data_IF_579429205389
#
_entry.id   IF_579429205389
#
_cell.length_a   1.000
_cell.length_b   1.000
_cell.length_c   1.000
_cell.angle_alpha   90.00
_cell.angle_beta   90.00
_cell.angle_gamma   90.00
#
_symmetry.space_group_name_H-M   'P 1'
#
loop_
_entity.id
_entity.type
_entity.pdbx_description
1 polymer ?
#
# COMPACT_ATOMS: atom_id res chain seq x y z
N UNK A 1 -3.85 37.30 22.57
CA UNK A 1 -3.83 36.37 21.63
C UNK A 1 -3.38 36.31 20.00
N UNK A 2 -2.23 35.91 19.70
CA UNK A 2 -1.44 36.27 18.53
C UNK A 2 -2.06 36.13 17.12
N UNK A 3 -2.30 37.52 16.21
CA UNK A 3 -2.78 36.79 15.31
C UNK A 3 -2.47 36.15 14.13
N UNK A 4 -1.32 35.62 14.52
CA UNK A 4 -0.04 34.79 13.72
C UNK A 4 -0.58 33.22 13.95
N UNK A 5 -1.15 32.75 15.45
CA UNK A 5 -1.66 32.19 16.35
C UNK A 5 -2.96 31.23 15.07
N UNK A 6 -3.92 32.57 15.59
CA UNK A 6 -5.69 32.24 14.84
C UNK A 6 -5.34 31.32 13.57
N UNK A 7 -4.70 32.14 12.17
CA UNK A 7 -4.00 32.05 11.31
C UNK A 7 -3.74 30.17 10.80
N UNK A 8 -2.31 30.56 11.94
CA UNK A 8 -2.21 28.64 11.53
C UNK A 8 -2.75 27.35 12.15
N UNK A 9 -4.01 27.45 13.07
CA UNK A 9 -5.12 27.10 13.82
C UNK A 9 -6.13 26.82 12.34
N UNK A 10 -6.52 27.94 12.04
CA UNK A 10 -7.55 28.10 10.90
C UNK A 10 -6.95 26.89 9.39
N UNK A 11 -5.78 27.36 9.25
CA UNK A 11 -4.81 26.33 7.83
C UNK A 11 -4.89 25.46 8.35
N UNK A 12 -4.88 24.91 9.28
CA UNK A 12 -4.18 23.27 9.95
C UNK A 12 -5.79 23.10 9.79
N UNK A 13 -6.92 23.26 10.28
CA UNK A 13 -8.19 22.86 10.41
C UNK A 13 -8.60 22.81 8.83
N UNK A 14 -8.84 23.52 7.99
CA UNK A 14 -8.68 23.72 7.04
C UNK A 14 -8.21 22.45 5.97
N UNK A 15 -7.22 22.19 6.29
CA UNK A 15 -6.41 21.26 5.74
C UNK A 15 -6.57 19.47 6.25
N UNK A 16 -7.08 20.09 7.25
CA UNK A 16 -7.57 18.40 8.03
C UNK A 16 -8.93 17.95 7.36
N UNK A 17 -10.11 19.23 7.51
CA UNK A 17 -11.27 18.86 6.93
C UNK A 17 -11.26 18.77 5.17
N UNK A 18 -10.67 19.53 4.46
CA UNK A 18 -9.82 19.32 2.96
C UNK A 18 -9.69 17.10 2.87
N UNK A 19 -8.71 17.06 3.74
CA UNK A 19 -8.02 15.82 3.95
C UNK A 19 -9.32 14.47 4.32
N UNK A 20 -10.14 14.92 5.22
CA UNK A 20 -11.65 14.16 5.21
C UNK A 20 -12.74 14.19 4.14
N UNK A 21 -12.44 15.80 3.38
CA UNK A 21 -13.83 15.37 2.22
C UNK A 21 -13.35 14.70 1.07
N UNK A 22 -11.86 15.04 0.72
CA UNK A 22 -10.87 13.91 0.32
C UNK A 22 -11.41 12.54 0.48
N UNK A 23 -11.14 11.98 1.67
CA UNK A 23 -11.24 10.42 2.12
C UNK A 23 -12.29 10.24 1.86
N UNK A 24 -13.99 11.32 2.06
CA UNK A 24 -14.97 10.82 1.71
C UNK A 24 -15.49 10.47 0.38
N UNK A 25 -15.10 11.40 -0.29
CA UNK A 25 -15.40 11.65 -1.68
C UNK A 25 -14.49 10.19 -2.12
N UNK A 26 -13.11 9.83 -2.15
CA UNK A 26 -12.90 8.28 -2.10
C UNK A 26 -13.42 7.14 -1.62
N UNK A 27 -14.24 7.00 -0.54
CA UNK A 27 -14.63 6.57 0.16
C UNK A 27 -16.30 6.19 -0.85
N UNK A 28 -16.98 7.09 -1.38
CA UNK A 28 -17.84 7.17 -1.74
C UNK A 28 -17.29 6.93 -3.48
N UNK A 29 -16.34 6.98 -3.84
CA UNK A 29 -15.77 5.78 -5.16
C UNK A 29 -15.61 4.89 -5.06
N UNK A 30 -14.98 4.31 -3.65
CA UNK A 30 -13.86 2.89 -3.54
C UNK A 30 -15.76 2.15 -3.50
N UNK A 31 -16.78 2.46 -2.96
CA UNK A 31 -18.00 1.54 -3.01
C UNK A 31 -18.72 1.55 -4.32
N UNK A 32 -18.52 3.03 -4.59
CA UNK A 32 -19.23 2.45 -6.78
C UNK A 32 -17.98 1.65 -7.28
N UNK A 33 -16.45 1.44 -6.71
CA UNK A 33 -15.69 0.94 -7.68
C UNK A 33 -15.16 -0.80 -7.47
N UNK A 34 -16.14 -0.73 -6.47
CA UNK A 34 -16.03 -2.24 -6.43
C UNK A 34 -16.84 -2.84 -7.44
N UNK A 35 -17.07 -2.98 -8.24
CA UNK A 35 -17.31 -3.49 -9.43
C UNK A 35 -16.60 -3.07 -10.77
N UNK A 36 -16.09 -1.89 -10.88
CA UNK A 36 -15.19 -1.68 -11.63
C UNK A 36 -13.40 -1.61 -11.60
N UNK A 37 -13.21 -1.59 -10.33
CA UNK A 37 -11.38 -1.12 -9.72
C UNK A 37 -11.17 -2.43 -9.96
N UNK A 38 -11.63 -3.62 -9.96
CA UNK A 38 -11.03 -5.38 -9.89
C UNK A 38 -10.37 -5.13 -11.00
N UNK A 39 -9.76 -4.77 -11.70
CA UNK A 39 -8.61 -4.42 -12.47
C UNK A 39 -7.49 -4.14 -12.09
N UNK A 40 -7.32 -3.09 -11.45
CA UNK A 40 -5.85 -2.37 -10.74
C UNK A 40 -5.69 -3.17 -9.26
N UNK A 41 -6.06 -3.68 -8.38
CA UNK A 41 -6.54 -4.30 -7.65
C UNK A 41 -5.67 -5.91 -7.93
N UNK A 42 -6.14 -6.67 -9.03
CA UNK A 42 -5.64 -8.09 -9.52
C UNK A 42 -4.32 -7.55 -10.18
N UNK A 43 -4.40 -6.80 -11.11
CA UNK A 43 -2.89 -6.60 -11.71
C UNK A 43 -1.72 -6.25 -10.76
N UNK A 44 -2.23 -5.11 -9.77
CA UNK A 44 -1.04 -5.43 -8.25
C UNK A 44 -0.83 -6.28 -7.48
N UNK A 45 -1.89 -7.26 -7.13
CA UNK A 45 -1.65 -8.72 -6.85
C UNK A 45 -0.78 -9.67 -7.41
N UNK A 46 -1.09 -9.53 -9.11
CA UNK A 46 -0.53 -10.39 -10.28
C UNK A 46 1.22 -9.94 -10.29
N UNK A 47 1.15 -8.52 -9.88
CA UNK A 47 2.89 -7.90 -10.15
C UNK A 47 3.34 -8.29 -8.78
N UNK A 48 3.04 -8.21 -7.79
CA UNK A 48 3.09 -8.34 -6.33
C UNK A 48 3.33 -10.44 -6.35
N UNK A 49 2.72 -11.18 -7.04
CA UNK A 49 3.32 -12.35 -7.58
C UNK A 49 4.38 -12.75 -8.41
N UNK A 50 4.24 -11.79 -9.02
CA UNK A 50 5.07 -11.87 -10.35
C UNK A 50 6.79 -11.67 -9.82
N UNK A 51 6.63 -10.49 -8.99
CA UNK A 51 7.91 -10.23 -8.38
C UNK A 51 8.58 -11.10 -7.30
N UNK A 52 7.77 -11.59 -6.57
CA UNK A 52 8.04 -12.15 -5.75
C UNK A 52 8.73 -13.69 -6.18
N UNK A 53 7.72 -14.24 -7.31
CA UNK A 53 8.48 -15.17 -8.24
C UNK A 53 9.71 -15.47 -8.50
N UNK A 54 9.63 -13.89 -9.65
CA UNK A 54 11.36 -13.48 -10.16
C UNK A 54 12.38 -13.89 -8.72
N UNK A 55 11.96 -12.70 -7.99
CA UNK A 55 12.82 -13.19 -6.60
C UNK A 55 13.38 -14.33 -6.04
N UNK A 56 12.62 -15.29 -5.77
CA UNK A 56 12.50 -16.40 -5.51
C UNK A 56 13.28 -17.39 -6.42
N UNK A 57 13.27 -17.36 -7.60
CA UNK A 57 13.61 -18.06 -8.80
C UNK A 57 14.90 -17.93 -8.94
N UNK A 58 15.36 -16.53 -9.12
CA UNK A 58 16.96 -15.83 -9.54
C UNK A 58 17.72 -15.08 -8.44
N UNK A 59 16.79 -15.29 -7.09
CA UNK A 59 17.70 -15.03 -5.66
C UNK A 59 18.55 -13.83 -5.86
N UNK A 60 19.70 -13.82 -5.63
CA UNK A 60 21.16 -12.82 -5.53
C UNK A 60 21.23 -12.29 -7.44
N UNK A 61 21.55 -13.56 -7.85
CA UNK A 61 21.20 -13.18 -9.64
C UNK A 61 20.54 -12.37 -10.47
N UNK A 62 19.66 -11.68 -9.74
CA UNK A 62 19.09 -10.51 -10.00
C UNK A 62 19.66 -9.61 -10.44
N UNK A 63 20.76 -9.76 -9.49
CA UNK A 63 21.16 -7.87 -9.27
C UNK A 63 23.29 -8.30 -10.01
N UNK A 64 23.75 -9.67 -10.06
CA UNK A 64 24.76 -9.97 -10.22
C UNK A 64 25.23 -9.41 -11.52
N UNK A 65 24.48 -8.89 -12.78
CA UNK A 65 24.98 -8.73 -13.64
C UNK A 65 26.19 -7.81 -13.75
N UNK A 66 26.77 -6.70 -13.32
CA UNK A 66 27.89 -5.99 -13.22
C UNK A 66 28.09 -5.63 -11.49
N UNK A 67 27.28 -5.92 -10.67
CA UNK A 67 27.60 -5.77 -9.55
C UNK A 67 28.46 -6.50 -8.34
N UNK A 68 29.21 -6.00 -7.47
CA UNK A 68 29.78 -7.00 -6.26
C UNK A 68 28.73 -7.22 -5.75
N UNK A 69 29.22 -8.70 -5.71
CA UNK A 69 28.36 -9.96 -5.13
C UNK A 69 27.97 -9.10 -3.66
N UNK A 70 28.75 -8.51 -2.59
CA UNK A 70 28.14 -7.88 -1.49
C UNK A 70 26.95 -6.99 -2.07
N UNK A 71 27.11 -5.75 -2.52
CA UNK A 71 26.10 -5.42 -3.04
C UNK A 71 24.86 -5.71 -3.37
N UNK A 72 24.84 -6.76 -4.29
CA UNK A 72 23.81 -7.31 -4.96
C UNK A 72 23.07 -8.13 -3.98
N UNK A 73 23.19 -8.50 -3.15
CA UNK A 73 23.29 -9.72 -1.99
C UNK A 73 22.11 -8.60 -0.69
N UNK A 74 22.82 -7.44 -0.47
CA UNK A 74 22.01 -6.19 0.51
C UNK A 74 21.44 -6.09 -0.48
N UNK A 75 20.85 -5.55 -1.64
CA UNK A 75 19.79 -4.84 -2.19
C UNK A 75 18.88 -6.40 -2.61
N UNK A 76 19.13 -7.76 -2.46
CA UNK A 76 18.26 -8.80 -2.98
C UNK A 76 17.85 -8.65 -1.53
N UNK A 77 18.61 -8.89 0.22
CA UNK A 77 17.83 -8.41 1.12
C UNK A 77 16.36 -7.42 1.53
N UNK A 78 17.20 -5.93 1.14
CA UNK A 78 16.09 -4.85 1.36
C UNK A 78 14.63 -5.71 0.27
N UNK A 79 14.56 -6.25 -0.98
CA UNK A 79 13.50 -5.80 -2.33
C UNK A 79 12.73 -7.19 -1.51
N UNK A 80 13.62 -8.37 -1.20
CA UNK A 80 12.78 -9.41 0.12
C UNK A 80 12.47 -8.66 0.93
N UNK A 81 12.16 -8.04 1.60
CA UNK A 81 11.92 -7.49 3.45
C UNK A 81 10.69 -6.41 2.75
N UNK A 82 10.59 -5.57 1.23
CA UNK A 82 9.68 -4.96 0.89
C UNK A 82 8.86 -5.64 0.63
N UNK A 83 9.06 -6.95 -0.21
CA UNK A 83 7.72 -8.11 -0.68
C UNK A 83 7.04 -8.80 0.50
N UNK A 84 7.95 -8.42 1.57
CA UNK A 84 7.20 -9.94 2.34
C UNK A 84 5.68 -8.74 3.21
N UNK A 85 6.62 -7.26 3.29
CA UNK A 85 6.04 -6.17 4.10
C UNK A 85 4.97 -6.06 3.48
N UNK A 86 4.50 -6.05 1.97
CA UNK A 86 3.04 -5.95 1.44
C UNK A 86 2.86 -7.10 1.26
N UNK A 87 3.42 -8.36 1.31
CA UNK A 87 2.53 -9.64 1.80
C UNK A 87 1.96 -9.32 3.22
N UNK A 88 2.27 -8.57 4.11
CA UNK A 88 1.57 -8.53 5.39
C UNK A 88 0.31 -7.30 5.21
N UNK A 89 0.72 -6.54 4.86
CA UNK A 89 -0.67 -5.13 4.81
C UNK A 89 -1.62 -5.83 3.33
N UNK A 90 -1.16 -6.71 2.72
CA UNK A 90 -2.03 -7.15 2.38
C UNK A 90 -3.27 -8.28 2.88
N UNK A 91 -2.75 -9.04 4.03
CA UNK A 91 -3.19 -9.72 4.49
C UNK A 91 -3.89 -8.84 5.53
N UNK A 92 -3.67 -8.15 6.05
CA UNK A 92 -4.35 -6.99 7.08
C UNK A 92 -5.55 -5.89 6.58
N UNK A 93 -5.74 -5.88 5.05
CA UNK A 93 -6.26 -5.74 4.75
C UNK A 93 -7.64 -6.60 3.95
N UNK A 94 -7.26 -7.76 4.01
CA UNK A 94 -8.15 -8.63 4.15
C UNK A 94 -8.99 -8.67 4.96
N UNK A 95 -7.96 -9.14 6.16
CA UNK A 95 -8.80 -9.26 7.72
C UNK A 95 -9.54 -8.19 7.97
N UNK A 96 -9.40 -6.91 7.74
CA UNK A 96 -10.04 -5.78 8.12
C UNK A 96 -10.81 -5.70 6.83
N UNK A 97 -11.54 -6.12 5.96
CA UNK A 97 -12.24 -6.36 4.60
C UNK A 97 -13.44 -7.60 5.59
N UNK A 98 -12.82 -8.62 5.85
CA UNK A 98 -14.02 -9.64 6.26
C UNK A 98 -14.33 -9.15 7.55
N UNK A 99 -13.69 -8.81 8.66
CA UNK A 99 -13.99 -8.23 9.79
C UNK A 99 -15.26 -7.15 9.49
N UNK A 100 -15.10 -6.50 8.66
CA UNK A 100 -15.94 -5.48 8.00
C UNK A 100 -16.94 -6.19 8.21
N UNK A 101 -17.00 -6.62 6.96
CA UNK A 101 -18.12 -6.60 6.51
C UNK A 101 -19.16 -8.21 7.43
N UNK A 102 -18.37 -8.64 8.25
CA UNK A 102 -18.82 -9.29 9.25
C UNK A 102 -19.98 -9.04 10.56
N UNK A 103 -19.20 -7.69 10.82
CA UNK A 103 -19.82 -6.58 11.75
C UNK A 103 -21.15 -5.75 10.96
N UNK A 104 -20.37 -5.41 9.75
CA UNK A 104 -21.73 -5.53 8.82
C UNK A 104 -22.89 -5.79 9.51
N UNK A 105 -22.64 -7.10 8.65
CA UNK A 105 -23.90 -8.31 8.75
C UNK A 105 -24.68 -7.96 9.23
N UNK A 106 -23.93 -8.49 10.37
CA UNK A 106 -24.61 -8.65 11.86
C UNK A 106 -24.90 -7.71 12.84
N UNK A 107 -24.17 -6.11 13.07
CA UNK A 107 -24.63 -4.92 13.38
C UNK A 107 -24.81 -3.95 12.72
N UNK A 108 -25.07 -4.08 11.49
CA UNK A 108 -24.89 -2.90 10.71
C UNK A 108 -24.07 -1.31 11.13
N UNK A 109 -22.98 -1.98 11.43
CA UNK A 109 -21.97 -0.68 11.89
C UNK A 109 -20.85 -0.57 10.29
N UNK A 110 -21.20 0.13 9.75
CA UNK A 110 -20.72 0.98 9.00
C UNK A 110 -19.17 1.50 8.65
N UNK A 111 -18.85 1.78 10.13
CA UNK A 111 -17.56 2.41 10.63
C UNK A 111 -16.89 1.82 11.21
N UNK A 112 -16.29 0.42 11.00
CA UNK A 112 -16.06 0.01 12.21
C UNK A 112 -13.94 -0.36 12.18
N UNK A 113 -13.18 -0.11 13.24
CA UNK A 113 -12.07 -0.54 13.50
C UNK A 113 -11.54 -1.27 12.14
N UNK A 114 -12.38 -1.95 11.72
CA UNK A 114 -11.62 -3.29 10.62
C UNK A 114 -11.45 -2.76 9.27
N UNK A 115 -12.87 -1.63 9.12
CA UNK A 115 -12.72 -0.94 8.28
C UNK A 115 -11.80 -0.01 7.87
N UNK A 116 -11.09 1.19 8.62
CA UNK A 116 -10.32 1.72 8.77
C UNK A 116 -8.52 0.51 8.79
N UNK A 117 -8.52 -0.49 9.05
CA UNK A 117 -7.62 -1.58 9.40
C UNK A 117 -7.44 -2.00 7.55
N UNK A 118 -8.86 -2.17 6.95
CA UNK A 118 -9.12 -2.13 5.23
C UNK A 118 -8.25 -1.60 4.77
N UNK A 119 -8.75 -0.13 5.09
CA UNK A 119 -7.99 0.70 4.10
C UNK A 119 -6.51 1.18 4.07
N UNK A 120 -5.94 1.08 5.50
CA UNK A 120 -4.63 1.38 5.88
C UNK A 120 -3.83 -0.15 5.24
N UNK A 121 -4.34 -1.20 5.46
CA UNK A 121 -4.07 -2.45 4.37
C UNK A 121 -3.59 -2.07 3.38
N UNK A 122 -4.88 -1.88 2.56
CA UNK A 122 -4.56 -2.22 0.80
C UNK A 122 -4.22 -1.07 0.53
N UNK A 123 -3.88 0.52 1.14
CA UNK A 123 -3.24 1.23 0.53
C UNK A 123 -1.96 0.80 0.67
N UNK A 124 -1.53 0.15 2.26
CA UNK A 124 -0.52 0.07 2.29
C UNK A 124 0.97 -0.92 1.42
N UNK A 125 -0.07 -1.59 0.78
CA UNK A 125 -0.09 -2.91 0.27
C UNK A 125 0.32 -1.92 -1.24
N UNK A 126 -0.52 -1.49 -1.79
CA UNK A 126 -0.24 -0.52 -3.00
C UNK A 126 0.97 0.02 -3.25
N UNK A 127 1.24 1.18 -1.98
CA UNK A 127 2.25 1.58 -1.65
C UNK A 127 3.53 0.83 -1.64
N UNK A 128 3.81 -0.01 -0.41
CA UNK A 128 4.83 -0.92 -1.02
C UNK A 128 5.31 -1.97 -1.85
N UNK A 129 3.89 -2.27 -2.51
CA UNK A 129 4.58 -3.03 -4.05
C UNK A 129 4.83 -1.88 -5.16
N UNK A 130 4.36 -1.07 -5.21
CA UNK A 130 4.77 0.38 -6.53
C UNK A 130 6.08 0.81 -5.90
N UNK A 131 6.61 0.63 -4.32
CA UNK A 131 8.17 1.33 -3.67
C UNK A 131 8.72 0.10 -4.11
N UNK A 132 8.41 -1.17 -4.05
CA UNK A 132 8.92 -2.14 -4.31
C UNK A 132 10.19 -2.21 -5.64
N UNK A 133 8.42 -2.64 -6.26
CA UNK A 133 8.68 -2.38 -8.23
C UNK A 133 9.69 -0.73 -8.78
N UNK A 134 9.60 0.13 -7.98
CA UNK A 134 10.36 1.21 -8.22
C UNK A 134 12.00 1.17 -8.06
N UNK A 135 11.87 0.29 -7.16
CA UNK A 135 12.90 0.14 -6.27
C UNK A 135 13.86 -1.26 -7.35
N UNK A 136 13.53 -1.87 -7.54
CA UNK A 136 13.67 -3.18 -8.63
C UNK A 136 14.03 -2.32 -10.18
N UNK A 137 13.52 -1.70 -10.45
CA UNK A 137 13.90 -1.06 -11.63
C UNK A 137 15.20 0.17 -11.53
N UNK A 138 14.66 0.79 -10.56
CA UNK A 138 16.07 1.64 -10.62
C UNK A 138 17.74 0.80 -10.61
N UNK A 139 17.62 0.12 -9.88
CA UNK A 139 18.49 -0.95 -9.07
C UNK A 139 19.35 -1.77 -10.20
N UNK A 140 18.08 -2.56 -11.40
CA UNK A 140 18.26 -2.91 -12.12
C UNK A 140 19.09 -2.15 -13.55
N UNK A 141 18.33 -0.98 -13.74
CA UNK A 141 18.99 0.52 -14.45
C UNK A 141 20.67 0.75 -14.16
N UNK A 142 20.80 0.85 -12.74
CA UNK A 142 22.23 1.22 -12.54
C UNK A 142 23.33 0.47 -12.43
N UNK A 143 23.27 -1.03 -12.99
CA UNK A 143 24.13 -2.08 -13.17
C UNK A 143 23.82 -2.08 -14.92
#
# INVERSE_FOLDING_TARGET
MNRRMIVTIVVVVLCIGLLFAIANIFQRMCISLVFPTSGIGVILVGVWMYMTWVIWKKQTKIFNGQMESEKAERQYKKLKALLIAAGLLLLLGIIGAVGHNALYAMKKIEESVFFFTAIVGLFGFVLTTIGGLIYYFTRRKAT
#
